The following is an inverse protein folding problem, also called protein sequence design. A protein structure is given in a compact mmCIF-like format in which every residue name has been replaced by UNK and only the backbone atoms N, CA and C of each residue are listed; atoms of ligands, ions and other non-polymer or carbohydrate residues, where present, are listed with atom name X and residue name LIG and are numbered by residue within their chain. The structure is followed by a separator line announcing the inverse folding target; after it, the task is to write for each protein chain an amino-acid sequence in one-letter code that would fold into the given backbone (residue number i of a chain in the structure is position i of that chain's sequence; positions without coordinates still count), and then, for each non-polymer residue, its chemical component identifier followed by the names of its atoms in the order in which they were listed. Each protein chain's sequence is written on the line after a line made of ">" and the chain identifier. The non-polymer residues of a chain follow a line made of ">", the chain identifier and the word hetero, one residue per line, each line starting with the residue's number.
data_IF_293592093481
#
_entry.id   IF_293592093481
#
_cell.length_a   1.000
_cell.length_b   1.000
_cell.length_c   1.000
_cell.angle_alpha   90.00
_cell.angle_beta   90.00
_cell.angle_gamma   90.00
#
_symmetry.space_group_name_H-M   'P 1'
#
loop_
_entity.id
_entity.type
_entity.pdbx_description
1 polymer ?
#
# COMPACT_ATOMS: atom_id res chain seq x y z
N UNK A 1 20.99 3.43 -4.64
CA UNK A 1 19.60 3.84 -4.05
C UNK A 1 18.69 3.77 -3.68
N UNK A 2 18.12 4.29 -2.40
CA UNK A 2 17.48 3.54 -1.40
C UNK A 2 16.43 2.89 -1.84
N UNK A 3 15.62 1.56 -1.28
CA UNK A 3 14.88 1.25 -1.60
C UNK A 3 13.45 1.76 -1.89
N UNK A 4 13.07 2.42 -1.02
CA UNK A 4 11.66 3.11 -1.09
C UNK A 4 11.48 4.35 -2.57
N UNK A 5 13.00 5.10 -2.60
CA UNK A 5 13.15 6.07 -4.09
C UNK A 5 13.09 5.32 -5.15
N UNK A 6 13.54 3.75 -5.06
CA UNK A 6 13.59 3.14 -6.26
C UNK A 6 12.02 2.44 -6.72
N UNK A 7 11.71 2.40 -5.33
CA UNK A 7 10.16 2.19 -5.81
C UNK A 7 8.61 3.31 -6.32
N UNK A 8 9.58 4.55 -6.13
CA UNK A 8 8.62 5.52 -6.23
C UNK A 8 9.15 6.09 -7.74
N UNK A 9 10.49 5.77 -8.19
CA UNK A 9 10.43 5.82 -9.69
C UNK A 9 10.10 5.01 -10.62
N UNK A 10 9.90 3.95 -9.68
CA UNK A 10 9.14 2.89 -10.37
C UNK A 10 7.28 2.85 -10.91
N UNK A 11 6.84 3.59 -10.17
CA UNK A 11 5.06 4.02 -9.83
C UNK A 11 4.92 5.17 -10.55
N UNK A 12 5.89 5.81 -11.04
CA UNK A 12 6.32 7.17 -11.57
C UNK A 12 6.64 6.81 -13.44
N UNK A 13 7.22 6.04 -13.23
CA UNK A 13 7.52 5.31 -14.84
C UNK A 13 6.68 4.52 -15.38
N UNK A 14 5.60 3.66 -14.48
CA UNK A 14 4.70 2.86 -14.72
C UNK A 14 3.30 3.32 -14.58
N UNK A 15 2.47 4.08 -13.95
CA UNK A 15 0.87 4.67 -13.39
C UNK A 15 1.31 6.28 -13.85
N UNK A 16 0.14 7.31 -14.09
CA UNK A 16 -0.09 7.89 -14.40
C UNK A 16 0.05 9.47 -13.04
N UNK A 17 0.53 8.83 -11.56
CA UNK A 17 0.79 9.62 -10.78
C UNK A 17 2.17 10.22 -10.53
N UNK A 18 2.64 10.97 -10.57
CA UNK A 18 3.51 11.96 -10.56
C UNK A 18 3.89 11.90 -9.29
N UNK A 19 5.45 11.48 -8.54
CA UNK A 19 6.10 11.08 -7.70
C UNK A 19 7.25 11.92 -6.90
N UNK A 20 7.66 12.85 -8.02
CA UNK A 20 8.82 13.63 -7.52
C UNK A 20 8.88 14.44 -6.71
N UNK A 21 7.18 15.34 -6.40
CA UNK A 21 7.38 15.82 -4.96
C UNK A 21 7.16 15.34 -4.17
N UNK A 22 6.62 13.82 -3.80
CA UNK A 22 6.45 12.86 -2.97
C UNK A 22 7.70 12.29 -2.71
N UNK A 23 8.56 12.32 -3.32
CA UNK A 23 9.95 11.84 -2.82
C UNK A 23 10.59 12.37 -1.69
N UNK A 24 10.84 13.73 -2.05
CA UNK A 24 11.33 14.49 -0.99
C UNK A 24 10.71 14.33 0.33
N UNK A 25 9.55 13.74 0.71
CA UNK A 25 9.00 13.71 2.06
C UNK A 25 8.30 12.47 2.09
N UNK A 26 9.33 11.20 1.47
CA UNK A 26 8.34 10.07 1.63
C UNK A 26 7.90 9.46 2.88
N UNK A 27 6.93 8.63 3.05
CA UNK A 27 5.91 7.74 4.56
C UNK A 27 6.90 7.80 5.11
N UNK A 28 6.45 7.34 6.62
CA UNK A 28 7.99 6.92 7.61
C UNK A 28 7.06 5.38 7.73
N UNK A 29 8.44 4.49 7.77
CA UNK A 29 8.14 3.19 7.94
C UNK A 29 8.37 2.46 9.22
N UNK A 30 7.11 2.30 9.92
CA UNK A 30 7.17 1.25 11.16
C UNK A 30 7.30 0.27 10.80
N UNK A 31 8.13 -1.14 12.02
CA UNK A 31 7.93 -2.22 11.63
C UNK A 31 7.14 -2.48 12.81
N UNK A 32 6.44 -4.06 13.07
CA UNK A 32 5.63 -3.67 14.21
C UNK A 32 5.39 -5.39 14.60
N UNK A 33 5.28 -5.95 15.27
CA UNK A 33 4.63 -7.47 15.76
C UNK A 33 3.34 -7.94 15.53
N UNK A 34 3.86 -9.13 15.31
CA UNK A 34 1.90 -9.97 15.12
C UNK A 34 1.43 -9.96 16.27
N UNK A 35 0.17 -10.13 16.00
CA UNK A 35 -0.64 -9.15 17.76
C UNK A 35 -0.42 -8.26 18.41
N UNK A 36 0.08 -6.94 17.54
CA UNK A 36 0.34 -5.56 18.20
C UNK A 36 -0.65 -4.95 17.93
N UNK A 37 -1.43 -3.90 18.70
CA UNK A 37 -2.46 -3.10 18.45
C UNK A 37 -1.18 -1.61 17.90
N UNK A 38 -2.15 -1.27 16.44
CA UNK A 38 -1.14 -0.14 16.27
C UNK A 38 -2.44 1.09 16.15
N UNK A 39 -1.88 2.65 16.22
CA UNK A 39 -2.88 3.47 16.10
C UNK A 39 -2.96 3.50 14.52
N UNK A 40 -4.25 3.52 13.89
CA UNK A 40 -4.47 3.77 12.61
C UNK A 40 -5.82 4.80 12.45
N UNK A 41 -5.38 5.49 11.30
CA UNK A 41 -6.67 6.65 11.51
C UNK A 41 -6.70 7.21 12.33
N UNK A 42 -8.24 6.88 13.33
CA UNK A 42 -8.96 7.56 14.49
C UNK A 42 -8.95 6.69 15.28
N UNK A 43 -8.51 4.97 15.31
CA UNK A 43 -8.48 4.24 16.04
C UNK A 43 -7.61 3.48 16.38
N UNK A 44 -7.11 1.80 16.31
CA UNK A 44 -6.61 0.60 16.19
C UNK A 44 -6.75 -0.06 15.17
N UNK A 45 -5.69 -0.56 14.91
CA UNK A 45 -5.79 -1.81 13.72
C UNK A 45 -4.25 -3.03 14.70
N UNK A 46 -5.18 -4.17 14.64
CA UNK A 46 -4.52 -5.10 15.13
C UNK A 46 -3.59 -5.97 13.79
N UNK A 47 -2.41 -6.08 13.90
CA UNK A 47 -1.73 -6.39 12.79
C UNK A 47 -1.89 -7.95 13.20
N UNK A 48 -2.86 -8.91 12.69
CA UNK A 48 -3.47 -10.09 12.61
C UNK A 48 -2.16 -10.51 11.60
N UNK A 49 -2.52 -12.27 11.36
CA UNK A 49 -1.60 -13.06 10.79
C UNK A 49 -2.31 -12.75 9.05
N UNK A 50 -3.19 -11.70 8.54
CA UNK A 50 -3.54 -11.45 7.31
C UNK A 50 -3.16 -10.05 7.08
N UNK A 51 -2.78 -9.21 7.67
CA UNK A 51 -2.21 -7.61 7.78
C UNK A 51 -0.71 -7.69 7.26
N UNK A 52 -0.67 -7.85 5.65
CA UNK A 52 0.93 -7.65 5.21
C UNK A 52 1.71 -6.66 5.37
N UNK A 53 0.78 -5.32 4.67
CA UNK A 53 1.00 -4.05 4.99
C UNK A 53 0.08 -3.12 5.96
N UNK A 54 0.10 -1.83 5.84
CA UNK A 54 -1.10 -0.58 5.96
C UNK A 54 -0.24 0.90 5.84
N UNK A 55 -0.98 1.15 4.78
CA UNK A 55 -0.80 3.26 4.83
C UNK A 55 -1.65 3.42 5.79
N UNK A 56 -1.39 4.37 6.56
CA UNK A 56 -1.97 4.96 7.59
C UNK A 56 -1.60 6.59 7.33
N UNK A 57 -2.79 7.40 6.34
CA UNK A 57 -2.69 8.50 5.50
C UNK A 57 -2.80 9.74 6.42
N UNK A 58 -3.48 9.54 7.59
CA UNK A 58 -3.52 10.64 8.36
C UNK A 58 -1.94 11.00 9.57
N UNK A 59 -1.22 9.71 9.75
CA UNK A 59 0.16 9.66 10.14
C UNK A 59 1.22 9.67 9.08
N UNK A 60 1.11 10.02 7.93
CA UNK A 60 1.63 9.19 6.77
C UNK A 60 3.12 8.85 7.27
N UNK A 61 2.45 7.27 7.37
CA UNK A 61 2.84 6.04 8.14
C UNK A 61 2.90 5.19 7.39
N UNK A 62 4.07 4.09 7.01
CA UNK A 62 3.59 2.73 6.47
C UNK A 62 4.20 1.78 7.28
N UNK A 63 3.13 0.79 8.16
CA UNK A 63 3.34 -0.28 8.89
C UNK A 63 3.51 -1.61 8.05
N UNK A 64 4.74 -2.44 8.68
CA UNK A 64 4.95 -3.48 7.83
C UNK A 64 5.47 -4.59 9.35
N UNK A 65 4.48 -5.48 9.26
CA UNK A 65 4.70 -6.60 10.14
C UNK A 65 6.09 -7.67 10.05
N UNK A 66 6.60 -7.87 11.25
CA UNK A 66 7.78 -8.97 11.50
C UNK A 66 7.62 -10.02 11.07
N UNK A 67 8.47 -10.88 10.75
CA UNK A 67 9.68 -10.47 9.64
C UNK A 67 9.58 -10.23 8.69
N UNK A 68 10.29 -8.78 8.22
CA UNK A 68 9.99 -8.31 6.88
C UNK A 68 11.95 -8.02 6.91
N UNK A 69 11.84 -8.35 4.88
CA UNK A 69 13.40 -8.46 4.01
C UNK A 69 12.85 -7.04 3.30
N UNK A 70 14.01 -6.62 3.07
CA UNK A 70 14.07 -6.01 1.85
C UNK A 70 15.01 -6.68 1.00
N UNK A 71 15.35 -8.08 0.61
CA UNK A 71 16.15 -9.12 -0.07
C UNK A 71 14.86 -9.65 -0.86
N UNK A 72 13.51 -9.92 -0.32
CA UNK A 72 12.36 -10.57 -0.20
C UNK A 72 11.70 -9.87 -1.27
N UNK A 73 11.51 -10.43 -2.54
CA UNK A 73 10.73 -9.60 -3.93
C UNK A 73 9.43 -9.42 -3.19
N UNK A 74 8.65 -10.30 -2.25
CA UNK A 74 7.10 -10.72 -1.83
C UNK A 74 7.18 -9.30 -1.07
N UNK A 75 8.24 -9.22 0.03
CA UNK A 75 7.93 -7.77 1.10
C UNK A 75 8.16 -7.02 0.35
N UNK A 76 9.13 -6.38 -0.72
CA UNK A 76 9.31 -5.40 -1.03
C UNK A 76 7.99 -4.68 -2.45
N UNK A 77 7.32 -6.13 -2.64
CA UNK A 77 6.04 -5.70 -3.19
C UNK A 77 4.77 -5.39 -2.31
N UNK A 78 4.67 -5.73 -1.41
CA UNK A 78 3.94 -5.21 -0.16
C UNK A 78 4.44 -4.09 0.42
N UNK A 79 5.49 -3.35 0.46
CA UNK A 79 6.16 -2.06 0.64
C UNK A 79 5.78 -1.41 -0.83
N UNK A 80 5.78 -1.97 -1.70
CA UNK A 80 5.15 -0.94 -2.99
C UNK A 80 3.41 -0.93 -3.04
N UNK A 81 2.89 -1.68 -2.78
CA UNK A 81 1.43 -1.57 -2.19
C UNK A 81 1.21 -0.46 -1.56
N UNK A 82 1.74 -0.48 -0.76
CA UNK A 82 1.28 1.06 0.53
C UNK A 82 1.88 2.11 -0.12
N UNK A 83 3.15 1.99 -0.75
CA UNK A 83 3.68 3.45 -1.40
C UNK A 83 2.38 3.67 -2.55
N UNK A 84 1.94 2.79 -3.35
CA UNK A 84 0.66 3.15 -4.05
C UNK A 84 -0.15 4.04 -3.46
N UNK A 85 -0.84 3.35 -2.21
CA UNK A 85 -1.47 4.12 -1.61
C UNK A 85 -1.16 5.52 -1.18
N UNK A 86 0.15 5.70 -0.75
CA UNK A 86 0.57 6.80 -0.09
C UNK A 86 0.37 8.05 -1.14
N UNK A 87 0.83 7.70 -2.33
CA UNK A 87 0.87 8.18 -3.75
C UNK A 87 -0.75 8.85 -4.02
N UNK A 88 -1.42 7.80 -4.44
CA UNK A 88 -2.61 7.73 -4.92
C UNK A 88 -3.47 9.06 -4.26
N UNK A 89 -3.66 8.90 -2.58
CA UNK A 89 -3.93 9.77 -1.79
C UNK A 89 -3.39 10.60 -1.41
N UNK A 90 -2.21 10.98 -2.01
CA UNK A 90 -2.27 12.32 -1.80
C UNK A 90 -1.80 13.00 -3.18
N UNK A 91 -2.21 12.20 -4.44
CA UNK A 91 -2.27 13.08 -6.07
C UNK A 91 -4.18 12.81 -6.51
N UNK A 92 -4.59 12.72 -5.61
CA UNK A 92 -6.15 13.07 -6.11
C UNK A 92 -7.24 12.55 -4.92
N UNK A 93 -8.33 13.21 -5.11
CA UNK A 93 -9.66 12.89 -4.51
C UNK A 93 -10.23 11.41 -4.87
N UNK A 94 -10.48 10.47 -3.49
CA UNK A 94 -10.83 9.24 -4.29
C UNK A 94 -12.26 9.24 -3.32
N UNK A 95 -13.24 8.33 -4.06
CA UNK A 95 -14.83 8.07 -3.21
C UNK A 95 -14.77 7.62 -2.34
N UNK A 96 -13.39 7.08 -1.68
CA UNK A 96 -13.11 5.92 -0.35
C UNK A 96 -11.73 5.83 -0.56
N UNK A 97 -11.56 5.36 0.20
CA UNK A 97 -9.53 4.41 0.63
C UNK A 97 -10.20 3.32 -0.03
N UNK A 98 -11.10 2.70 0.57
CA UNK A 98 -11.28 1.01 -0.04
C UNK A 98 -11.50 1.18 -2.13
N UNK A 99 -11.63 2.40 -2.75
CA UNK A 99 -11.61 2.38 -4.10
C UNK A 99 -10.33 2.11 -4.25
N UNK A 100 -9.32 2.66 -3.67
CA UNK A 100 -7.48 2.94 -4.38
C UNK A 100 -7.27 1.73 -4.20
N UNK A 101 -7.85 0.42 -3.92
CA UNK A 101 -7.20 -0.79 -3.57
C UNK A 101 -7.44 -1.54 -5.10
N UNK A 102 -8.21 -1.48 -6.00
CA UNK A 102 -8.44 -2.14 -7.59
C UNK A 102 -7.05 -1.80 -7.71
N UNK A 103 -6.61 -0.31 -7.77
CA UNK A 103 -5.43 -0.37 -8.60
C UNK A 103 -3.81 -0.47 -7.82
N UNK A 104 -3.84 -0.11 -7.10
CA UNK A 104 -2.84 -0.83 -5.35
C UNK A 104 -2.29 -2.46 -6.35
N UNK A 105 -3.68 -3.87 -6.02
CA UNK A 105 -3.21 -4.33 -6.88
C UNK A 105 -3.01 -4.67 -7.76
N UNK A 106 -3.65 -3.93 -9.05
CA UNK A 106 -2.97 -3.86 -10.19
C UNK A 106 -1.27 -4.10 -10.10
N UNK A 107 -1.31 -2.77 -9.97
CA UNK A 107 0.38 -1.97 -9.73
C UNK A 107 1.21 -3.14 -8.87
N UNK A 108 1.03 -3.51 -7.71
CA UNK A 108 1.52 -4.73 -7.28
C UNK A 108 1.98 -5.89 -8.24
N UNK A 109 1.06 -6.38 -8.95
CA UNK A 109 0.79 -7.63 -9.73
C UNK A 109 1.82 -7.40 -11.02
N UNK A 110 1.89 -6.34 -11.26
CA UNK A 110 2.50 -5.73 -12.40
C UNK A 110 4.13 -5.62 -12.50
N UNK A 111 4.58 -5.01 -10.85
CA UNK A 111 5.63 -5.34 -10.71
C UNK A 111 6.47 -6.18 -10.23
N UNK A 112 5.66 -7.40 -9.22
CA UNK A 112 6.12 -8.84 -9.02
C UNK A 112 6.45 -9.36 -10.32
N UNK A 113 5.52 -9.12 -11.78
CA UNK A 113 5.43 -10.12 -12.87
C UNK A 113 6.58 -9.37 -14.24
N UNK A 114 6.89 -8.25 -13.56
CA UNK A 114 8.61 -7.62 -13.96
C UNK A 114 9.70 -8.25 -13.38
N UNK A 115 9.38 -8.80 -11.97
CA UNK A 115 10.92 -9.57 -11.53
C UNK A 115 11.07 -10.95 -11.67
N UNK A 116 9.74 -11.79 -12.98
CA UNK A 116 10.00 -12.98 -12.74
C UNK A 116 8.65 -13.85 -11.75
N UNK A 117 8.16 -13.26 -10.96
CA UNK A 117 6.66 -13.70 -9.97
C UNK A 117 5.58 -13.18 -10.82
N UNK A 118 4.93 -15.11 -11.05
CA UNK A 118 3.56 -15.02 -11.55
C UNK A 118 2.49 -14.76 -10.48
N UNK A 119 2.14 -14.08 -10.08
CA UNK A 119 1.34 -14.25 -8.99
C UNK A 119 -0.31 -13.40 -9.68
N UNK A 120 -1.21 -14.05 -9.24
CA UNK A 120 -2.80 -13.35 -9.02
C UNK A 120 -3.18 -13.59 -7.80
N UNK A 121 -3.78 -12.24 -7.60
CA UNK A 121 -4.64 -11.50 -6.55
C UNK A 121 -5.95 -11.85 -6.46
N UNK A 122 -6.62 -12.77 -5.67
CA UNK A 122 -8.08 -12.54 -5.69
C UNK A 122 -9.12 -11.78 -6.26
N UNK A 123 -9.62 -12.02 -7.74
CA UNK A 123 -10.41 -10.90 -8.11
C UNK A 123 -11.54 -10.01 -7.91
N UNK A 124 -11.99 -11.05 -6.96
CA UNK A 124 -13.47 -11.29 -6.24
C UNK A 124 -13.01 -10.87 -4.93
N UNK A 125 -12.40 -11.43 -4.09
CA UNK A 125 -12.14 -10.27 -3.06
C UNK A 125 -11.38 -9.36 -2.75
N UNK A 126 -10.26 -8.89 -3.99
CA UNK A 126 -10.22 -7.24 -4.27
C UNK A 126 -11.23 -6.59 -4.97
N UNK A 127 -12.50 -7.02 -5.46
CA UNK A 127 -13.33 -6.39 -5.54
C UNK A 127 -14.02 -6.27 -4.67
N UNK A 128 -14.81 -6.92 -3.56
CA UNK A 128 -15.35 -6.57 -2.57
C UNK A 128 -14.66 -5.33 -1.53
N UNK A 129 -13.42 -5.24 -1.16
CA UNK A 129 -12.53 -4.72 -0.73
C UNK A 129 -12.41 -3.21 -0.96
N UNK A 130 -12.98 -2.85 -2.61
CA UNK A 130 -12.41 -2.06 -3.01
C UNK A 130 -14.03 -1.39 -3.25
N UNK A 131 -15.26 -1.81 -2.78
CA UNK A 131 -15.91 -1.31 -2.90
C UNK A 131 -16.32 -0.40 -1.69
N UNK A 132 -16.19 1.48 -1.86
CA UNK A 132 -16.76 2.26 -1.04
C UNK A 132 -18.31 1.73 -0.11
N UNK A 133 -18.42 1.94 1.55
CA UNK A 133 -19.93 1.63 2.16
C UNK A 133 -20.57 2.31 1.03
N UNK A 134 -21.31 2.02 0.67
CA UNK A 134 -22.96 2.74 0.17
C UNK A 134 -22.98 3.68 1.36
N UNK A 135 -23.45 5.01 0.93
CA UNK A 135 -23.89 5.77 1.81
C UNK A 135 -25.33 5.43 2.96
N UNK A 136 -25.48 4.81 4.20
CA UNK A 136 -26.22 3.96 4.84
C UNK A 136 -27.03 6.05 5.35
N UNK A 137 -27.47 6.65 4.68
CA UNK A 137 -27.97 7.84 5.20
C UNK A 137 -29.53 7.43 6.25
N UNK A 138 -29.54 8.21 7.61
CA UNK A 138 -30.96 7.69 7.99
C UNK A 138 -32.06 8.16 7.72
#
# INVERSE_FOLDING_TARGET
>A
MPLVATLLDWIDATSPYETEALREVPPRIIFCARGEHIPYGEGELVVDRALEGAYDPSARLIYLPQPWDAANLWDRSVLLHELVHFVQLESRLWDCINATEQEAYALQQRWLAGQGIAWEYDALLVFFRSRCPRDVHP
#
